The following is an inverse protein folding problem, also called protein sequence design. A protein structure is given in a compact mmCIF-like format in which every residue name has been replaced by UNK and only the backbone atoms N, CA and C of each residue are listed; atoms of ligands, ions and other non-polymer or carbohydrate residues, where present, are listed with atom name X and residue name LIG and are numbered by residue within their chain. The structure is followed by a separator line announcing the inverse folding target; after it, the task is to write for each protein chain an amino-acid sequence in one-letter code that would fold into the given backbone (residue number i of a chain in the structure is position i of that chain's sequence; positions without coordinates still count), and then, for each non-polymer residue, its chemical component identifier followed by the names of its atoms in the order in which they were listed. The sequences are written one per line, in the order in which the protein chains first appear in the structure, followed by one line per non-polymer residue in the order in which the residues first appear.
data_IF_719263085974
#
_entry.id   IF_719263085974
#
_cell.length_a   1.000
_cell.length_b   1.000
_cell.length_c   1.000
_cell.angle_alpha   90.00
_cell.angle_beta   90.00
_cell.angle_gamma   90.00
#
_symmetry.space_group_name_H-M   'P 1'
#
loop_
_entity.id
_entity.type
_entity.pdbx_description
1 polymer ?
#
# COMPACT_ATOMS: atom_id res chain seq x y z
N UNK A 1 -11.00 -14.60 2.29
CA UNK A 1 -12.53 -15.81 2.53
C UNK A 1 -13.42 -14.57 3.01
N UNK A 2 -13.46 -13.63 4.21
CA UNK A 2 -14.69 -13.46 4.74
C UNK A 2 -15.36 -12.13 4.37
N UNK A 3 -14.60 -11.14 3.56
CA UNK A 3 -14.66 -10.21 2.92
C UNK A 3 -15.32 -10.44 1.47
N UNK A 4 -14.31 -11.55 1.01
CA UNK A 4 -14.84 -11.76 -0.36
C UNK A 4 -16.34 -12.81 -0.83
N UNK A 5 -16.39 -13.18 0.36
CA UNK A 5 -17.86 -13.98 0.63
C UNK A 5 -19.07 -13.23 0.71
N UNK A 6 -18.62 -11.95 1.02
CA UNK A 6 -19.28 -10.89 1.33
C UNK A 6 -19.45 -9.45 0.24
N UNK A 7 -18.52 -9.81 -1.26
CA UNK A 7 -18.51 -9.13 -2.32
C UNK A 7 -18.21 -7.62 -1.37
N UNK A 8 -17.01 -7.62 -0.45
CA UNK A 8 -16.58 -6.57 -0.44
C UNK A 8 -17.34 -5.62 0.69
N UNK A 9 -18.78 -6.47 1.48
CA UNK A 9 -19.29 -5.65 1.95
C UNK A 9 -19.15 -5.92 3.86
N UNK A 10 -19.10 -4.84 4.66
CA UNK A 10 -19.05 -5.15 6.02
C UNK A 10 -19.70 -4.50 7.00
N UNK A 11 -19.86 -4.63 8.30
CA UNK A 11 -21.12 -3.58 9.37
C UNK A 11 -19.51 -2.72 10.09
N UNK A 12 -19.46 -1.28 10.00
CA UNK A 12 -18.93 -0.85 10.91
C UNK A 12 -19.88 -0.30 12.07
N UNK A 13 -19.44 -0.38 13.31
CA UNK A 13 -20.44 -0.24 14.40
C UNK A 13 -19.13 1.08 14.99
N UNK A 14 -19.86 2.08 14.77
CA UNK A 14 -19.70 3.42 15.87
C UNK A 14 -19.53 3.47 17.04
N UNK A 15 -19.23 3.61 17.94
CA UNK A 15 -19.80 3.51 19.43
C UNK A 15 -19.52 5.41 20.14
N UNK A 16 -20.09 6.36 20.22
CA UNK A 16 -20.31 7.41 21.11
C UNK A 16 -19.41 7.43 22.15
N UNK A 17 -19.01 8.61 22.98
CA UNK A 17 -18.04 8.76 24.30
C UNK A 17 -19.17 8.09 25.04
N UNK A 18 -20.77 8.90 25.10
CA UNK A 18 -21.88 8.36 25.82
C UNK A 18 -22.84 6.80 25.73
N UNK A 19 -21.59 5.95 24.85
CA UNK A 19 -22.21 4.70 24.29
C UNK A 19 -22.97 4.15 23.48
N UNK A 20 -23.59 4.97 22.69
CA UNK A 20 -24.88 5.38 22.16
C UNK A 20 -23.83 4.61 20.45
N UNK A 21 -24.46 3.24 20.13
CA UNK A 21 -24.37 2.01 19.26
C UNK A 21 -24.96 2.64 17.70
N UNK A 22 -24.21 2.87 16.69
CA UNK A 22 -24.63 3.12 15.31
C UNK A 22 -24.11 2.00 14.39
N UNK A 23 -24.62 1.12 13.78
CA UNK A 23 -24.43 0.10 12.81
C UNK A 23 -24.71 0.71 11.39
N UNK A 24 -23.27 0.66 10.36
CA UNK A 24 -23.44 0.61 8.89
C UNK A 24 -23.15 0.26 8.51
N UNK A 25 -23.69 -0.44 7.30
CA UNK A 25 -23.22 -1.23 6.33
C UNK A 25 -22.47 -0.93 5.15
N UNK A 26 -20.81 -0.86 5.37
CA UNK A 26 -20.21 -0.09 3.85
C UNK A 26 -20.20 -1.22 2.44
N UNK A 27 -20.14 -0.83 1.57
CA UNK A 27 -19.85 -1.65 0.40
C UNK A 27 -19.04 -0.34 -0.59
N UNK A 28 -18.24 0.05 0.25
CA UNK A 28 -17.51 1.33 -0.77
C UNK A 28 -16.27 -0.28 -1.14
N UNK A 29 -15.58 -0.75 -0.33
CA UNK A 29 -14.62 -1.93 -1.20
C UNK A 29 -15.60 -2.76 -2.14
N UNK A 30 -15.45 -2.45 -3.59
CA UNK A 30 -15.98 -3.25 -4.75
C UNK A 30 -15.45 -4.72 -5.35
N UNK A 31 -14.32 -4.56 -5.44
CA UNK A 31 -13.11 -6.14 -5.31
C UNK A 31 -12.42 -6.18 -4.19
N UNK A 32 -12.20 -7.51 -4.16
CA UNK A 32 -11.34 -7.57 -3.40
C UNK A 32 -10.10 -8.97 -3.67
N UNK A 33 -9.28 -8.33 -4.02
CA UNK A 33 -7.97 -9.49 -4.58
C UNK A 33 -7.20 -10.06 -3.51
N UNK A 34 -7.35 -11.26 -4.01
CA UNK A 34 -6.45 -12.42 -3.31
C UNK A 34 -5.24 -12.61 -2.78
N UNK A 35 -4.34 -12.35 -1.96
CA UNK A 35 -2.82 -12.42 -2.15
C UNK A 35 -2.32 -13.65 -3.09
N UNK A 36 -1.62 -12.78 -4.12
CA UNK A 36 -0.89 -14.43 -5.14
C UNK A 36 0.78 -14.10 -5.02
N UNK A 37 1.78 -15.10 -5.05
CA UNK A 37 3.12 -14.22 -4.99
C UNK A 37 3.41 -13.42 -6.13
N UNK A 38 3.20 -13.97 -7.26
CA UNK A 38 3.30 -12.65 -8.58
C UNK A 38 2.45 -11.38 -8.18
N UNK A 39 1.60 -10.96 -6.94
CA UNK A 39 0.81 -10.18 -7.23
C UNK A 39 0.17 -9.39 -8.53
N UNK A 40 -0.19 -10.72 -9.36
CA UNK A 40 -0.73 -10.76 -10.63
C UNK A 40 -1.96 -9.69 -10.33
N UNK A 41 -2.84 -9.83 -9.37
CA UNK A 41 -4.26 -9.43 -9.60
C UNK A 41 -4.06 -7.56 -9.28
N UNK A 42 -3.44 -7.90 -8.06
CA UNK A 42 -3.09 -6.41 -7.49
C UNK A 42 -2.39 -5.66 -8.57
N UNK A 43 -1.15 -6.02 -9.51
CA UNK A 43 -0.58 -5.05 -10.75
C UNK A 43 -1.29 -5.21 -11.73
N UNK A 44 -2.65 -5.38 -11.77
CA UNK A 44 -3.96 -5.55 -13.39
C UNK A 44 -4.44 -4.36 -12.88
N UNK A 45 -5.06 -4.82 -11.21
CA UNK A 45 -5.67 -3.52 -10.62
C UNK A 45 -5.23 -1.87 -10.22
N UNK A 46 -3.99 -2.02 -10.00
CA UNK A 46 -2.94 -0.93 -9.73
C UNK A 46 -2.46 0.11 -11.48
N UNK A 47 -2.32 -1.13 -12.58
CA UNK A 47 -1.42 -0.49 -13.67
C UNK A 47 -3.29 0.12 -14.46
N UNK A 48 -4.51 -0.06 -14.39
CA UNK A 48 -5.48 -0.09 -15.16
C UNK A 48 -5.89 1.87 -15.08
N UNK A 49 -5.98 2.46 -15.71
CA UNK A 49 -5.90 3.80 -15.89
C UNK A 49 -7.00 4.16 -15.09
N UNK A 50 -7.96 4.13 -14.98
CA UNK A 50 -9.00 4.28 -14.19
C UNK A 50 -8.63 4.50 -12.56
N UNK A 51 -7.58 3.52 -12.26
CA UNK A 51 -7.03 3.73 -10.68
C UNK A 51 -6.38 4.96 -10.90
N UNK A 52 -6.79 6.54 -9.97
CA UNK A 52 -6.05 7.33 -9.97
C UNK A 52 -5.44 7.32 -9.13
N UNK A 53 -5.79 6.65 -7.61
CA UNK A 53 -5.01 6.38 -6.71
C UNK A 53 -5.36 5.16 -6.05
N UNK A 54 -3.61 4.82 -5.30
CA UNK A 54 -3.52 3.96 -4.66
C UNK A 54 -2.98 4.24 -2.90
N UNK A 55 -3.89 3.77 -2.48
CA UNK A 55 -4.00 3.83 -1.34
C UNK A 55 -3.42 3.15 -0.19
N UNK A 56 -2.58 2.84 1.04
CA UNK A 56 -2.16 2.10 1.69
C UNK A 56 -1.76 2.73 2.98
N UNK A 57 -2.19 1.16 4.13
CA UNK A 57 -1.99 1.15 5.25
C UNK A 57 -1.17 -0.18 5.95
N UNK A 58 0.34 0.16 5.58
CA UNK A 58 1.36 -1.27 5.72
C UNK A 58 1.90 -0.61 7.49
N UNK A 59 1.44 0.17 8.38
CA UNK A 59 1.72 0.43 9.97
C UNK A 59 3.31 0.90 9.58
N UNK A 60 3.71 1.89 10.32
CA UNK A 60 5.34 2.53 10.26
C UNK A 60 6.19 1.28 10.39
N UNK A 61 6.00 0.04 10.91
CA UNK A 61 7.31 -0.68 10.12
C UNK A 61 7.44 -1.17 9.00
N UNK A 62 6.19 -1.16 8.51
CA UNK A 62 6.01 -1.56 6.84
C UNK A 62 6.89 -0.52 5.88
N UNK A 63 7.68 0.59 6.25
CA UNK A 63 8.28 1.72 5.27
C UNK A 63 10.09 1.32 5.65
N UNK A 64 10.69 0.19 6.31
CA UNK A 64 11.31 -0.04 6.60
C UNK A 64 12.66 1.03 6.57
N UNK A 65 12.27 2.15 6.88
CA UNK A 65 13.05 3.38 7.55
C UNK A 65 14.18 3.21 8.59
N UNK A 66 15.15 3.95 8.97
CA UNK A 66 15.99 4.00 9.66
C UNK A 66 15.36 5.48 10.37
N UNK A 67 16.22 5.84 11.90
CA UNK A 67 15.54 7.25 12.18
C UNK A 67 16.50 8.29 11.49
N UNK A 68 16.83 8.17 10.60
CA UNK A 68 17.54 9.17 9.57
C UNK A 68 16.48 9.06 7.94
N UNK A 69 15.97 8.44 8.16
CA UNK A 69 14.64 7.86 7.28
C UNK A 69 15.21 7.93 5.67
N UNK A 70 16.76 7.14 5.99
CA UNK A 70 17.22 5.50 5.02
C UNK A 70 16.58 4.52 5.00
N UNK A 71 16.11 4.05 3.74
CA UNK A 71 15.69 2.03 3.90
C UNK A 71 16.86 1.45 4.68
N UNK A 72 17.10 0.86 5.58
CA UNK A 72 17.31 -0.40 6.33
C UNK A 72 17.95 -1.95 6.00
N UNK A 73 18.78 -1.99 4.95
CA UNK A 73 18.66 -3.35 4.55
C UNK A 73 18.84 -4.18 5.44
N UNK A 74 19.36 -4.22 6.78
CA UNK A 74 18.94 -5.56 7.61
C UNK A 74 18.03 -5.95 7.71
N UNK A 75 16.79 -5.59 7.58
CA UNK A 75 15.25 -5.93 7.18
C UNK A 75 15.48 -7.05 6.01
N UNK A 76 15.15 -8.61 6.67
CA UNK A 76 15.35 -9.79 5.44
C UNK A 76 14.37 -9.43 4.26
N UNK A 77 13.31 -8.99 4.93
CA UNK A 77 11.99 -8.26 3.42
C UNK A 77 12.74 -7.63 2.50
N UNK A 78 12.98 -6.66 2.89
CA UNK A 78 13.87 -5.34 1.97
C UNK A 78 14.82 -5.99 1.45
N UNK A 79 15.82 -6.31 2.40
CA UNK A 79 17.01 -7.18 1.50
C UNK A 79 16.40 -8.04 0.19
N UNK A 80 15.88 -9.11 0.82
CA UNK A 80 15.07 -10.06 -0.46
C UNK A 80 14.48 -9.06 -2.08
N UNK A 81 13.94 -8.21 -1.71
CA UNK A 81 12.95 -7.64 -2.33
C UNK A 81 14.06 -6.53 -3.27
N UNK A 82 14.97 -6.71 -2.78
CA UNK A 82 15.91 -5.46 -3.45
C UNK A 82 17.02 -6.49 -3.98
N UNK A 83 17.41 -7.40 -3.75
CA UNK A 83 18.09 -8.75 -4.55
C UNK A 83 16.90 -9.39 -5.52
N UNK A 84 15.93 -9.73 -5.19
CA UNK A 84 14.74 -10.01 -6.42
C UNK A 84 14.57 -9.10 -7.53
N UNK A 85 15.07 -7.71 -7.31
CA UNK A 85 13.99 -6.61 -8.46
C UNK A 85 16.03 -6.62 -9.29
N UNK A 86 16.85 -6.57 -8.55
CA UNK A 86 18.49 -6.61 -8.95
C UNK A 86 18.28 -7.76 -9.79
N UNK A 87 17.81 -8.97 -10.07
CA UNK A 87 18.11 -10.46 -10.13
C UNK A 87 17.08 -10.33 -11.79
N UNK A 88 16.39 -9.28 -11.97
CA UNK A 88 15.53 -9.41 -12.57
C UNK A 88 14.07 -10.23 -12.57
N UNK A 89 13.81 -11.03 -11.48
CA UNK A 89 12.61 -11.55 -11.06
C UNK A 89 11.68 -10.73 -10.76
N UNK A 90 11.70 -9.54 -10.70
CA UNK A 90 10.29 -8.71 -10.34
C UNK A 90 10.13 -9.01 -8.66
N UNK A 91 9.01 -9.44 -8.25
CA UNK A 91 8.71 -9.31 -6.74
C UNK A 91 9.70 -10.27 -5.81
N UNK A 92 9.52 -9.89 -5.02
CA UNK A 92 10.08 -10.87 -4.05
C UNK A 92 8.99 -12.22 -3.80
N UNK A 93 9.12 -13.05 -3.00
CA UNK A 93 8.12 -13.99 -2.17
C UNK A 93 7.24 -13.63 -1.48
N UNK A 94 7.88 -12.32 -0.41
CA UNK A 94 7.24 -11.47 0.58
C UNK A 94 7.59 -9.96 0.31
N UNK A 95 6.58 -9.39 -0.81
CA UNK A 95 7.30 -8.40 -0.78
C UNK A 95 6.42 -7.07 -0.01
N UNK A 96 7.88 -6.36 0.23
CA UNK A 96 7.60 -4.91 0.69
C UNK A 96 6.61 -4.16 0.04
N UNK A 97 6.44 -3.02 0.43
CA UNK A 97 5.66 -1.72 -0.06
C UNK A 97 5.95 -1.22 -1.32
N UNK A 98 7.61 -1.41 -0.97
CA UNK A 98 8.28 -0.94 -2.38
C UNK A 98 8.63 -1.80 -3.43
N UNK A 99 8.47 -2.82 -2.85
CA UNK A 99 8.75 -4.39 -4.24
C UNK A 99 7.05 -4.13 -5.33
N UNK A 100 6.08 -4.59 -4.23
CA UNK A 100 4.68 -4.57 -4.81
C UNK A 100 4.59 -3.01 -5.38
N UNK A 101 4.73 -1.92 -5.05
CA UNK A 101 4.41 -0.48 -5.27
C UNK A 101 5.22 -0.43 -7.14
N UNK A 102 6.90 -1.09 -6.95
CA UNK A 102 7.52 -0.79 -8.17
C UNK A 102 6.77 -1.80 -9.19
N UNK A 103 6.23 -2.71 -8.93
CA UNK A 103 5.81 -3.44 -9.50
C UNK A 103 4.46 -3.04 -10.80
N UNK A 104 3.59 -2.49 -9.68
CA UNK A 104 2.22 -1.86 -9.87
C UNK A 104 3.03 -0.25 -11.23
N UNK A 105 3.73 0.11 -10.57
CA UNK A 105 4.16 1.30 -11.32
C UNK A 105 5.25 1.16 -12.63
N UNK A 106 5.53 0.08 -12.50
CA UNK A 106 6.27 -0.30 -14.08
C UNK A 106 5.25 -1.00 -15.29
N UNK A 107 4.30 -1.29 -14.11
CA UNK A 107 3.31 -2.28 -15.53
C UNK A 107 2.31 -0.67 -15.84
N UNK A 108 2.11 -0.09 -14.95
CA UNK A 108 1.74 0.85 -15.10
C UNK A 108 2.35 2.13 -16.44
N UNK A 109 3.00 2.13 -15.97
CA UNK A 109 4.22 3.40 -17.49
C UNK A 109 4.50 2.36 -18.16
N UNK A 110 4.58 1.36 -18.52
CA UNK A 110 4.69 0.23 -19.81
C UNK A 110 3.17 0.01 -20.20
N UNK A 111 2.59 0.46 -19.99
CA UNK A 111 1.02 0.20 -20.35
C UNK A 111 0.41 2.03 -20.49
N UNK A 112 1.33 2.94 -20.43
CA UNK A 112 0.50 4.42 -20.81
C UNK A 112 -0.61 4.73 -20.30
N UNK A 113 -0.58 4.17 -18.87
CA UNK A 113 -2.15 4.32 -18.34
C UNK A 113 -1.83 5.83 -17.40
N UNK A 114 -0.97 6.53 -18.04
CA UNK A 114 -0.93 7.90 -16.90
C UNK A 114 -0.56 7.90 -15.22
N UNK A 115 -0.56 9.17 -14.90
CA UNK A 115 -0.12 9.83 -13.78
C UNK A 115 -1.01 9.11 -12.46
N UNK A 116 -0.66 8.90 -11.09
CA UNK A 116 -1.36 8.46 -10.14
C UNK A 116 -0.74 8.91 -9.45
N UNK A 117 -1.79 9.36 -8.07
CA UNK A 117 -1.48 9.63 -6.47
C UNK A 117 -1.14 8.23 -5.52
N UNK A 118 -0.17 7.88 -5.30
CA UNK A 118 0.31 7.28 -4.21
C UNK A 118 0.00 7.70 -2.65
N UNK A 119 -1.02 7.40 -1.75
CA UNK A 119 -1.57 7.96 -0.57
C UNK A 119 -1.41 7.41 0.44
N UNK A 120 -0.70 7.93 1.21
CA UNK A 120 -0.01 6.69 2.74
C UNK A 120 -1.36 7.13 3.58
N UNK A 121 -1.71 5.87 4.05
CA UNK A 121 -3.05 6.51 5.05
C UNK A 121 -2.57 6.07 6.56
N UNK A 122 -1.23 5.68 6.73
CA UNK A 122 -0.60 5.25 8.17
C UNK A 122 -0.16 6.63 8.88
N UNK A 123 -0.25 6.45 10.18
CA UNK A 123 -0.03 7.60 11.55
C UNK A 123 1.24 7.95 11.37
N UNK A 124 1.72 8.17 10.38
CA UNK A 124 3.14 8.72 10.46
C UNK A 124 3.11 10.15 10.37
N UNK A 125 4.18 11.18 10.65
CA UNK A 125 4.66 12.12 10.51
C UNK A 125 4.92 12.60 9.19
N UNK A 126 4.55 13.12 8.37
CA UNK A 126 4.93 13.83 6.59
C UNK A 126 4.63 12.24 6.21
N UNK A 127 3.84 11.31 6.43
CA UNK A 127 3.87 10.00 5.41
C UNK A 127 3.44 9.91 3.87
N UNK A 128 3.72 11.13 3.37
CA UNK A 128 3.57 11.06 2.25
C UNK A 128 4.96 10.83 1.45
N UNK A 129 5.48 12.35 2.26
CA UNK A 129 7.13 12.44 2.23
C UNK A 129 7.72 11.44 2.71
N UNK A 130 7.50 10.51 3.66
CA UNK A 130 8.39 9.29 4.05
C UNK A 130 8.13 7.91 3.15
N UNK A 131 6.68 7.74 2.11
CA UNK A 131 6.38 6.69 1.65
C UNK A 131 7.30 7.34 0.27
N UNK A 132 6.92 8.41 -0.23
CA UNK A 132 7.65 8.53 -1.30
C UNK A 132 9.23 8.59 -1.39
N UNK A 133 9.63 9.09 -0.38
CA UNK A 133 11.25 8.93 0.12
C UNK A 133 11.73 7.78 -0.25
N UNK A 134 11.07 6.77 0.58
CA UNK A 134 11.51 5.51 0.55
C UNK A 134 11.45 4.98 -0.66
N UNK A 135 10.40 5.27 -1.58
CA UNK A 135 10.18 4.58 -2.45
C UNK A 135 11.47 5.18 -4.05
N UNK A 136 12.16 6.10 -3.68
CA UNK A 136 12.84 6.80 -4.73
C UNK A 136 13.82 6.06 -4.18
N UNK A 137 14.33 6.04 -2.94
CA UNK A 137 15.52 5.34 -2.31
C UNK A 137 15.47 3.58 -2.54
N UNK A 138 14.33 3.48 -2.89
CA UNK A 138 14.37 1.79 -3.29
C UNK A 138 14.98 1.56 -5.00
N UNK A 139 14.02 2.50 -5.83
CA UNK A 139 14.07 2.24 -6.88
C UNK A 139 15.93 2.53 -7.33
N UNK A 140 16.37 3.68 -6.76
CA UNK A 140 18.00 3.70 -6.66
C UNK A 140 18.62 2.95 -6.52
N UNK A 141 18.63 2.40 -5.09
CA UNK A 141 19.19 0.74 -5.12
C UNK A 141 19.19 -0.55 -6.03
N UNK A 142 18.24 -0.39 -6.68
CA UNK A 142 17.83 -1.30 -7.32
C UNK A 142 18.08 -1.16 -8.82
N UNK A 143 18.75 0.41 -9.00
CA UNK A 143 19.32 0.50 -10.33
C UNK A 143 18.25 1.06 -11.51
N UNK A 144 16.80 1.00 -11.08
CA UNK A 144 15.89 1.07 -12.32
C UNK A 144 15.74 2.56 -12.27
N UNK A 145 16.78 3.39 -12.76
CA UNK A 145 16.22 4.73 -13.74
C UNK A 145 15.15 5.04 -14.16
N UNK A 146 14.88 4.93 -15.15
CA UNK A 146 14.03 4.92 -16.05
C UNK A 146 12.75 4.37 -15.50
N UNK A 147 12.22 4.11 -14.55
CA UNK A 147 11.49 4.03 -13.62
C UNK A 147 11.38 5.37 -12.54
N UNK A 148 12.02 5.07 -11.80
CA UNK A 148 12.85 6.25 -11.20
C UNK A 148 12.44 7.89 -11.32
N UNK A 149 12.73 8.19 -12.72
CA UNK A 149 12.14 9.43 -13.74
C UNK A 149 10.93 9.71 -13.78
N UNK A 150 10.16 8.06 -14.20
CA UNK A 150 8.47 8.36 -14.06
C UNK A 150 8.01 8.55 -13.11
N UNK A 151 8.31 7.89 -11.92
CA UNK A 151 8.12 8.36 -10.34
C UNK A 151 8.00 9.71 -10.35
N UNK A 152 9.22 10.39 -10.71
CA UNK A 152 9.29 12.01 -10.07
C UNK A 152 8.25 12.47 -10.86
N UNK A 153 7.98 12.10 -12.21
CA UNK A 153 7.55 13.04 -13.15
C UNK A 153 6.08 13.07 -13.23
N UNK A 154 5.61 11.53 -13.16
CA UNK A 154 3.86 11.24 -12.96
C UNK A 154 3.36 11.13 -11.80
N UNK A 155 3.79 10.78 -10.75
CA UNK A 155 3.42 10.52 -9.61
C UNK A 155 3.62 11.49 -8.22
N UNK A 156 2.01 11.49 -7.43
CA UNK A 156 2.25 12.28 -6.24
C UNK A 156 1.68 11.95 -5.23
N UNK A 157 2.51 12.44 -3.71
CA UNK A 157 2.51 11.78 -2.43
C UNK A 157 2.21 12.71 -1.67
N UNK A 158 0.74 13.02 -1.77
CA UNK A 158 0.34 13.87 -1.03
C UNK A 158 0.64 13.35 1.00
N UNK A 159 0.88 14.36 2.12
CA UNK A 159 1.05 14.31 3.44
C UNK A 159 -0.54 14.22 3.86
N UNK A 160 -1.08 13.24 4.52
CA UNK A 160 -2.32 12.91 5.29
C UNK A 160 -2.49 13.20 6.62
N UNK A 161 -3.42 13.63 7.75
CA UNK A 161 -3.30 13.24 9.13
C UNK A 161 -4.36 12.48 9.19
N UNK A 162 -4.64 11.33 9.67
CA UNK A 162 -5.69 10.01 10.26
C UNK A 162 -5.84 10.25 11.41
N UNK A 163 -7.02 10.13 11.71
CA UNK A 163 -7.58 10.01 12.99
C UNK A 163 -8.62 9.00 13.10
N UNK A 164 -8.04 7.88 13.58
CA UNK A 164 -9.93 7.31 14.18
C UNK A 164 -9.37 5.85 14.99
N UNK A 165 -9.63 6.55 16.44
CA UNK A 165 -9.62 4.74 17.41
C UNK A 165 -10.81 3.62 16.45
N UNK A 166 -9.70 2.80 16.29
CA UNK A 166 -10.40 1.42 15.39
C UNK A 166 -9.63 0.19 16.29
N UNK A 167 -10.44 -0.31 17.41
CA UNK A 167 -9.45 -1.04 18.10
C UNK A 167 -9.81 -2.64 17.47
N UNK A 168 -8.87 -3.64 18.01
CA UNK A 168 -9.60 -4.99 17.08
C UNK A 168 -10.73 -5.75 17.41
N UNK A 169 -11.83 -5.89 16.60
CA UNK A 169 -12.90 -6.82 16.86
C UNK A 169 -12.67 -7.92 18.02
N UNK A 170 -13.58 -7.64 19.16
CA UNK A 170 -13.39 -8.99 20.17
C UNK A 170 -14.50 -9.69 19.37
N UNK A 171 -14.76 -11.40 19.67
CA UNK A 171 -15.00 -12.31 19.84
C UNK A 171 -17.02 -11.79 20.13
N UNK A 172 -16.99 -10.76 21.24
CA UNK A 172 -18.02 -10.19 21.35
C UNK A 172 -18.64 -9.15 20.05
N UNK A 173 -17.65 -8.51 19.37
CA UNK A 173 -17.72 -7.70 18.27
C UNK A 173 -19.08 -8.13 17.55
N UNK A 174 -17.91 -9.44 16.95
CA UNK A 174 -18.19 -10.37 15.58
C UNK A 174 -19.65 -10.96 15.89
N UNK A 175 -20.39 -11.05 17.31
CA UNK A 175 -21.59 -12.03 17.88
C UNK A 175 -23.00 -11.03 17.96
N UNK A 176 -22.20 -10.06 18.01
CA UNK A 176 -23.50 -9.30 17.78
C UNK A 176 -23.92 -8.83 16.20
#
# INVERSE_FOLDING_TARGET
AALQAQRGAYTLETVSPEGERRYQRISAIRQVIAHDPALAGLVAAGAEPSTRIISFTVTEAGYYLDARHQLDLNFADLAADVAAARAGQGVSATPTVYGALTAILRARRDAGAGPVTLLNCDNLRHNGDRARGGLLQFLALVGDTALLDWVNAHTTSPNAMVDRITPRPTAAVRAR
#
